data_IF_828064970690
#
_entry.id   IF_828064970690
#
_cell.length_a   1.000
_cell.length_b   1.000
_cell.length_c   1.000
_cell.angle_alpha   90.00
_cell.angle_beta   90.00
_cell.angle_gamma   90.00
#
_symmetry.space_group_name_H-M   'P 1'
#
loop_
_entity.id
_entity.type
_entity.pdbx_description
1 polymer ?
#
# COMPACT_ATOMS: atom_id res chain seq x y z
N UNK A 1 9.35 -4.89 -5.91
CA UNK A 1 8.57 -3.61 -4.68
C UNK A 1 8.14 -4.00 -3.70
N UNK A 2 8.39 -2.95 -2.64
CA UNK A 2 8.81 -3.62 -1.08
C UNK A 2 7.33 -2.92 -0.43
N UNK A 3 6.72 -3.50 0.53
CA UNK A 3 5.85 -3.04 1.42
C UNK A 3 5.72 -1.04 1.66
N UNK A 4 5.21 -0.33 1.81
CA UNK A 4 5.53 0.80 1.85
C UNK A 4 5.69 2.08 0.56
N UNK A 5 5.94 1.28 -0.59
CA UNK A 5 6.30 1.71 -1.71
C UNK A 5 5.43 2.57 -2.43
N UNK A 6 5.33 3.58 -2.03
CA UNK A 6 4.09 4.85 -2.95
C UNK A 6 3.66 4.70 -4.31
N UNK A 7 3.11 4.58 -5.09
CA UNK A 7 2.56 4.12 -6.41
C UNK A 7 1.60 5.58 -6.78
N UNK A 8 1.39 5.77 -8.30
CA UNK A 8 0.70 6.36 -8.84
C UNK A 8 -0.11 5.73 -9.95
N UNK A 9 -1.42 5.39 -9.35
CA UNK A 9 -2.16 4.78 -11.06
C UNK A 9 -2.31 5.62 -11.69
N UNK A 10 -2.05 4.35 -12.88
CA UNK A 10 -2.45 5.04 -14.21
C UNK A 10 -3.53 4.27 -15.16
N UNK A 11 -4.25 3.07 -14.82
CA UNK A 11 -4.86 2.41 -15.58
C UNK A 11 -5.67 1.38 -14.54
N UNK A 12 -6.45 0.71 -14.41
CA UNK A 12 -7.12 0.07 -13.56
C UNK A 12 -7.88 -1.00 -14.38
N UNK A 13 -7.53 -2.55 -14.61
CA UNK A 13 -7.70 -3.76 -15.13
C UNK A 13 -8.64 -4.76 -14.55
N UNK A 14 -9.22 -5.36 -14.85
CA UNK A 14 -9.80 -6.43 -14.38
C UNK A 14 -8.81 -7.24 -12.85
N UNK A 15 -7.87 -7.24 -13.20
CA UNK A 15 -6.98 -8.50 -12.60
C UNK A 15 -5.39 -7.46 -12.32
N UNK A 16 -5.64 -6.73 -12.62
CA UNK A 16 -3.86 -6.12 -12.69
C UNK A 16 -4.01 -4.55 -12.42
N UNK A 17 -3.26 -3.90 -11.64
CA UNK A 17 -3.27 -2.49 -11.33
C UNK A 17 -1.61 -1.86 -12.36
N UNK A 18 -2.12 -0.96 -12.92
CA UNK A 18 -0.83 0.04 -14.11
C UNK A 18 -0.63 0.93 -13.15
N UNK A 19 0.68 0.80 -12.25
CA UNK A 19 1.26 2.12 -11.83
C UNK A 19 2.61 2.69 -12.04
N UNK A 20 3.08 3.94 -11.65
CA UNK A 20 4.54 4.36 -11.58
C UNK A 20 4.84 4.74 -10.51
N UNK A 21 6.43 4.16 -10.05
CA UNK A 21 6.60 4.21 -8.47
C UNK A 21 7.32 5.59 -8.54
N UNK A 22 6.64 6.51 -7.28
CA UNK A 22 6.49 7.69 -6.85
C UNK A 22 7.79 8.17 -5.46
N UNK A 23 7.86 7.03 -5.34
CA UNK A 23 8.83 7.54 -4.44
C UNK A 23 10.43 6.24 -3.97
N UNK A 24 11.29 6.50 -3.36
CA UNK A 24 13.00 5.91 -3.31
C UNK A 24 13.47 5.81 -4.93
N UNK A 25 14.72 4.49 -5.06
CA UNK A 25 15.87 5.07 -5.99
C UNK A 25 15.36 4.61 -7.60
N UNK A 26 14.07 3.90 -7.42
CA UNK A 26 13.45 3.58 -8.66
C UNK A 26 12.44 4.29 -9.31
N UNK A 27 11.84 5.90 -8.81
CA UNK A 27 11.54 6.37 -8.92
C UNK A 27 10.86 6.39 -10.52
N UNK A 28 9.93 6.94 -11.20
CA UNK A 28 9.77 7.15 -12.44
C UNK A 28 9.26 5.80 -13.18
N UNK A 29 9.77 4.59 -12.85
CA UNK A 29 9.28 3.54 -13.54
C UNK A 29 8.15 2.75 -13.14
N UNK A 30 7.56 2.06 -14.47
CA UNK A 30 6.00 1.46 -14.51
C UNK A 30 6.17 0.04 -13.92
N UNK A 31 4.91 -0.20 -13.35
CA UNK A 31 5.18 -1.47 -12.56
C UNK A 31 3.42 -1.72 -13.00
N UNK A 32 3.03 -3.39 -12.74
CA UNK A 32 1.99 -3.97 -12.70
C UNK A 32 1.78 -4.71 -11.30
N UNK A 33 0.60 -4.32 -10.82
CA UNK A 33 0.20 -4.88 -9.80
C UNK A 33 -0.63 -5.88 -9.76
N UNK A 34 -0.49 -7.24 -9.92
CA UNK A 34 -1.65 -8.55 -10.11
C UNK A 34 -2.47 -8.59 -8.56
N UNK A 35 -3.52 -9.30 -8.41
CA UNK A 35 -3.74 -9.94 -7.24
C UNK A 35 -3.46 -10.70 -6.63
N UNK A 36 -3.01 -10.81 -4.90
CA UNK A 36 -2.12 -11.81 -4.71
C UNK A 36 -3.04 -12.47 -3.66
N UNK A 37 -2.66 -13.79 -3.06
CA UNK A 37 -3.44 -14.17 -2.37
C UNK A 37 -3.23 -13.93 -0.75
N UNK A 38 -3.83 -13.93 0.13
CA UNK A 38 -3.67 -13.98 1.62
C UNK A 38 -3.85 -15.06 2.04
N UNK A 39 -2.76 -15.52 2.76
CA UNK A 39 -3.90 -16.57 3.28
C UNK A 39 -3.49 -17.23 4.74
N UNK A 40 -4.34 -16.61 6.11
CA UNK A 40 -3.85 -16.66 7.52
C UNK A 40 -3.74 -17.72 7.84
N UNK A 41 -2.98 -18.22 8.31
CA UNK A 41 -2.07 -19.60 9.36
C UNK A 41 -2.77 -19.36 10.93
N UNK A 42 -3.80 -18.89 11.34
CA UNK A 42 -3.86 -18.90 12.10
C UNK A 42 -5.69 -19.29 12.44
N UNK A 43 -6.17 -19.56 11.30
CA UNK A 43 -8.07 -19.94 11.81
C UNK A 43 -7.96 -21.43 11.72
N UNK A 44 -8.79 -21.57 12.42
CA UNK A 44 -9.37 -23.27 12.37
C UNK A 44 -9.87 -24.20 11.06
N UNK A 45 -9.68 -23.45 9.81
CA UNK A 45 -10.29 -23.18 8.35
C UNK A 45 -9.38 -22.68 7.21
N UNK A 46 -9.03 -23.39 6.33
CA UNK A 46 -8.55 -22.70 5.25
C UNK A 46 -9.11 -21.43 4.86
N UNK A 47 -8.54 -20.40 4.81
CA UNK A 47 -9.12 -18.99 4.25
C UNK A 47 -8.09 -18.56 3.17
N UNK A 48 -8.67 -17.76 2.15
CA UNK A 48 -8.08 -17.52 0.96
C UNK A 48 -8.90 -15.94 0.81
N UNK A 49 -8.16 -14.94 0.73
CA UNK A 49 -8.61 -13.38 0.42
C UNK A 49 -7.82 -13.26 -0.84
N UNK A 50 -8.10 -12.80 -2.01
CA UNK A 50 -7.15 -12.69 -3.44
C UNK A 50 -7.63 -11.03 -3.08
N UNK A 51 -6.69 -10.59 -3.02
CA UNK A 51 -6.96 -8.92 -3.29
C UNK A 51 -5.57 -8.41 -4.18
N UNK A 52 -6.24 -6.99 -4.66
CA UNK A 52 -4.54 -6.37 -4.69
C UNK A 52 -3.77 -5.85 -3.43
N UNK A 53 -2.38 -6.17 -3.47
CA UNK A 53 -1.50 -5.49 -2.35
C UNK A 53 -1.22 -3.76 -2.48
N UNK A 54 -2.16 -3.46 -2.69
CA UNK A 54 -2.50 -1.96 -2.57
C UNK A 54 -3.51 -0.91 -1.31
N UNK A 55 -2.71 0.29 -0.88
CA UNK A 55 -4.04 0.91 -0.07
C UNK A 55 -4.29 2.49 -0.77
N UNK A 56 -5.45 2.87 -0.84
CA UNK A 56 -4.79 4.92 -0.93
C UNK A 56 -3.67 5.02 -0.16
N UNK A 57 -3.75 6.15 0.11
CA UNK A 57 -2.12 6.79 1.09
C UNK A 57 -1.98 8.04 1.05
N UNK A 58 -3.33 8.79 0.44
CA UNK A 58 -2.73 10.09 0.92
C UNK A 58 -3.05 10.60 2.06
N UNK A 59 -3.95 9.72 3.35
CA UNK A 59 -3.67 10.24 4.71
C UNK A 59 -2.97 8.31 5.24
N UNK A 60 -2.78 8.36 6.03
CA UNK A 60 -2.28 6.88 6.88
C UNK A 60 -2.63 7.02 8.60
N UNK A 61 -2.95 6.08 9.04
CA UNK A 61 -2.80 6.07 10.52
C UNK A 61 -0.94 5.90 11.31
N UNK A 62 -0.79 6.73 12.43
CA UNK A 62 0.98 6.71 12.88
C UNK A 62 1.48 5.23 12.24
N UNK A 63 0.33 4.21 13.32
CA UNK A 63 0.94 2.73 12.81
C UNK A 63 1.02 2.03 11.82
N UNK A 64 0.71 2.84 10.72
CA UNK A 64 1.05 2.57 9.54
C UNK A 64 1.98 3.08 8.51
N UNK A 65 2.28 4.36 9.03
CA UNK A 65 3.66 5.12 8.59
C UNK A 65 4.44 4.61 9.67
N UNK A 66 4.99 3.93 10.60
CA UNK A 66 5.62 3.46 11.36
C UNK A 66 6.61 2.36 10.63
N UNK A 67 8.09 2.44 10.17
CA UNK A 67 8.83 1.89 9.96
C UNK A 67 8.71 2.62 8.03
N UNK A 68 7.89 3.35 7.98
CA UNK A 68 8.22 4.16 6.51
C UNK A 68 9.38 5.46 6.71
N UNK A 69 9.58 5.92 4.99
CA UNK A 69 10.50 6.99 5.38
C UNK A 69 9.48 7.81 4.18
N UNK A 70 9.31 8.87 5.14
CA UNK A 70 8.30 10.19 4.33
C UNK A 70 9.18 11.23 3.88
N UNK A 71 9.01 12.07 2.87
CA UNK A 71 9.79 13.35 2.93
C UNK A 71 9.31 14.70 3.71
N UNK A 72 7.94 14.40 3.55
CA UNK A 72 7.23 15.36 4.07
C UNK A 72 5.67 14.87 4.40
N UNK A 73 5.24 15.23 6.04
CA UNK A 73 3.99 14.29 6.28
C UNK A 73 3.40 15.70 7.36
N UNK A 74 1.93 16.18 6.82
CA UNK A 74 1.39 16.51 7.72
C UNK A 74 0.46 15.81 8.61
N UNK A 75 0.61 16.25 9.72
CA UNK A 75 0.26 15.49 11.02
C UNK A 75 -1.25 15.87 11.39
N UNK A 76 -2.36 15.27 11.43
CA UNK A 76 -3.73 16.14 11.97
C UNK A 76 -3.89 15.05 13.13
N UNK A 77 -3.91 15.89 14.25
CA UNK A 77 -4.48 16.22 15.77
C UNK A 77 -5.66 16.55 15.89
N UNK A 78 -6.61 16.76 15.51
CA UNK A 78 -7.84 16.45 15.87
C UNK A 78 -8.65 16.41 17.02
N UNK A 79 -8.49 14.86 17.16
CA UNK A 79 -8.96 14.29 18.11
C UNK A 79 -7.33 13.61 19.14
N UNK A 80 -7.04 14.49 20.60
CA UNK A 80 -6.64 13.98 21.14
C UNK A 80 -6.52 12.50 21.60
N UNK A 81 -5.37 11.82 21.57
CA UNK A 81 -5.21 10.39 22.21
C UNK A 81 -3.99 10.28 23.10
N UNK A 82 -3.59 11.35 23.72
CA UNK A 82 -3.13 11.84 25.15
C UNK A 82 -4.10 11.67 26.47
#
# INVERSE_FOLDING_TARGET
>A
LCNGTHICVKTLYPNIIEATIITGCVRGEDVFIPRIPLIPNYLPFEFKRLQFPARLAFAMSINKAQDQSLQVAGINLENPYF
#
